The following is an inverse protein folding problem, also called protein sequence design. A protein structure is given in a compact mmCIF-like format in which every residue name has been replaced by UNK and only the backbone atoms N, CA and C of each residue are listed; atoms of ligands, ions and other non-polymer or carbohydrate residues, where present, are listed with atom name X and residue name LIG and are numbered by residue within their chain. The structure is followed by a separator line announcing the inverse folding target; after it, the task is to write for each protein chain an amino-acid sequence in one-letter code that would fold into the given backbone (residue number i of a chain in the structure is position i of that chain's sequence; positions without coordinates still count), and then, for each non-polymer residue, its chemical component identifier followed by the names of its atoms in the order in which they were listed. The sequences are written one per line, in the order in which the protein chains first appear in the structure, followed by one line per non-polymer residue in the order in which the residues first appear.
data_IF_475987922458
#
_entry.id   IF_475987922458
#
_cell.length_a   1.000
_cell.length_b   1.000
_cell.length_c   1.000
_cell.angle_alpha   90.00
_cell.angle_beta   90.00
_cell.angle_gamma   90.00
#
_symmetry.space_group_name_H-M   'P 1'
#
loop_
_entity.id
_entity.type
_entity.pdbx_description
1 polymer ?
#
# COMPACT_ATOMS: atom_id res chain seq x y z
N UNK A 1 -0.17 -12.03 -6.35
CA UNK A 1 0.43 -10.96 -4.99
C UNK A 1 -0.80 -11.27 -4.15
N UNK A 2 -0.23 -9.85 -3.42
CA UNK A 2 -1.33 -9.69 -2.03
C UNK A 2 -2.16 -7.90 -2.02
N UNK A 3 -3.05 -8.33 -1.67
CA UNK A 3 -3.37 -6.57 -1.63
C UNK A 3 -3.40 -6.49 -0.02
N UNK A 4 -3.04 -4.87 0.11
CA UNK A 4 -2.88 -4.62 1.49
C UNK A 4 -4.13 -3.25 1.81
N UNK A 5 -4.60 -4.02 2.91
CA UNK A 5 -6.49 -3.61 3.09
C UNK A 5 -5.68 -2.02 3.13
N UNK A 6 -7.01 -0.64 2.57
CA UNK A 6 -6.71 0.38 2.48
C UNK A 6 -6.80 0.70 3.59
N UNK A 7 -7.29 0.09 5.15
CA UNK A 7 -7.57 0.94 6.04
C UNK A 7 -6.29 0.77 7.31
N UNK A 8 -5.66 -0.39 7.00
CA UNK A 8 -4.05 -0.13 7.24
C UNK A 8 -3.04 1.22 6.13
N UNK A 9 -3.12 1.11 5.37
CA UNK A 9 -2.52 1.91 4.42
C UNK A 9 -2.82 3.75 4.40
N UNK A 10 -4.21 4.09 5.09
CA UNK A 10 -4.60 5.24 4.90
C UNK A 10 -3.88 6.06 6.18
N UNK A 11 -3.65 5.22 7.12
CA UNK A 11 -2.71 5.82 8.62
C UNK A 11 -1.41 5.15 8.63
N UNK A 12 -1.08 4.77 7.28
CA UNK A 12 0.48 4.92 7.61
C UNK A 12 1.41 5.85 7.95
N UNK A 13 1.07 7.46 7.69
CA UNK A 13 1.87 8.03 7.81
C UNK A 13 1.94 8.60 9.44
N UNK A 14 0.64 8.45 10.05
CA UNK A 14 -0.09 9.07 11.69
C UNK A 14 0.04 8.17 12.59
N UNK A 15 0.11 6.14 11.95
CA UNK A 15 -0.22 5.54 13.33
C UNK A 15 1.02 5.00 13.04
N UNK A 16 1.86 4.38 14.11
CA UNK A 16 3.20 3.71 14.09
C UNK A 16 2.11 2.30 13.75
N UNK A 17 1.64 1.70 14.56
CA UNK A 17 0.86 0.17 14.67
C UNK A 17 0.36 0.12 12.67
N UNK A 18 -0.01 0.60 12.12
CA UNK A 18 -0.70 0.17 11.35
C UNK A 18 0.65 -0.09 10.01
N UNK A 19 1.71 0.91 10.14
CA UNK A 19 2.98 0.81 9.49
C UNK A 19 3.63 -0.29 9.82
N UNK A 20 3.68 -0.69 11.34
CA UNK A 20 3.83 -2.16 11.38
C UNK A 20 3.59 -2.90 10.75
N UNK A 21 2.21 -2.92 10.91
CA UNK A 21 0.83 -3.79 9.80
C UNK A 21 1.63 -3.98 8.75
N UNK A 22 1.61 -3.06 7.95
CA UNK A 22 2.09 -3.11 6.40
C UNK A 22 3.22 -3.74 6.33
N UNK A 23 4.46 -3.06 7.13
CA UNK A 23 6.10 -3.77 6.80
C UNK A 23 5.42 -5.35 7.20
N UNK A 24 4.69 -6.04 8.26
CA UNK A 24 4.98 -7.44 8.49
C UNK A 24 3.97 -8.00 7.05
N UNK A 25 2.86 -7.42 6.81
CA UNK A 25 2.46 -8.35 5.48
C UNK A 25 3.29 -7.78 4.17
N UNK A 26 3.94 -6.92 4.07
CA UNK A 26 4.48 -6.91 3.17
C UNK A 26 5.99 -8.13 3.24
N UNK A 27 6.74 -7.93 4.37
CA UNK A 27 8.05 -8.58 4.53
C UNK A 27 7.37 -10.57 4.16
N UNK A 28 6.10 -10.51 4.82
CA UNK A 28 5.67 -11.76 5.14
C UNK A 28 5.15 -12.34 3.41
N UNK A 29 4.61 -11.24 2.72
CA UNK A 29 4.40 -11.80 0.77
C UNK A 29 5.40 -11.97 0.25
N UNK A 30 6.70 -11.55 0.78
CA UNK A 30 8.05 -11.76 -0.21
C UNK A 30 8.71 -12.77 0.37
N UNK A 31 8.77 -13.01 1.54
CA UNK A 31 8.66 -14.30 1.83
C UNK A 31 8.48 -15.63 0.99
N UNK A 32 6.89 -15.57 0.94
CA UNK A 32 6.26 -16.42 -0.11
C UNK A 32 6.63 -16.38 -1.38
N UNK A 33 7.39 -15.38 -1.90
CA UNK A 33 7.57 -14.76 -3.48
C UNK A 33 6.47 -14.29 -3.65
N UNK A 34 5.65 -13.59 -3.39
CA UNK A 34 4.25 -12.81 -3.74
C UNK A 34 4.88 -11.30 -3.73
N UNK A 35 4.19 -10.60 -4.86
CA UNK A 35 4.47 -9.11 -4.91
C UNK A 35 3.19 -8.57 -4.15
N UNK A 36 3.56 -7.59 -3.44
CA UNK A 36 2.49 -6.72 -2.68
C UNK A 36 1.57 -5.42 -3.60
N UNK A 37 0.46 -4.79 -3.33
CA UNK A 37 -0.55 -4.42 -4.17
C UNK A 37 -0.95 -2.90 -2.70
N UNK A 38 -0.73 -2.28 -2.37
CA UNK A 38 -1.47 -1.04 -1.46
C UNK A 38 -2.29 -0.50 -1.47
N UNK A 39 -3.51 -0.56 -1.29
CA UNK A 39 -4.63 0.43 -1.80
C UNK A 39 -5.38 1.33 -1.19
N UNK A 40 -6.15 2.27 -1.79
CA UNK A 40 -6.55 3.84 -1.35
C UNK A 40 -5.13 4.57 -1.17
N UNK A 41 -4.36 4.41 -1.83
CA UNK A 41 -3.34 5.44 -2.22
C UNK A 41 -3.81 7.09 -2.07
N UNK A 42 -4.21 7.72 -1.65
CA UNK A 42 -5.08 9.36 -1.58
C UNK A 42 -4.49 10.32 -1.75
N UNK A 43 -2.87 10.05 -1.49
CA UNK A 43 -1.74 11.30 -1.07
C UNK A 43 -0.57 11.08 -1.30
N UNK A 44 0.26 11.83 -1.57
CA UNK A 44 1.62 11.73 -1.70
C UNK A 44 2.60 11.31 -0.86
N UNK A 45 2.28 11.61 0.63
CA UNK A 45 3.30 11.21 1.82
C UNK A 45 2.77 9.85 1.88
N UNK A 46 1.72 9.09 1.72
CA UNK A 46 1.41 7.58 2.26
C UNK A 46 2.01 6.80 0.74
N UNK A 47 1.80 7.46 -0.64
CA UNK A 47 2.57 6.85 -1.62
C UNK A 47 4.04 6.73 -1.24
N UNK A 48 5.15 7.31 -0.67
CA UNK A 48 6.32 8.12 -0.57
C UNK A 48 6.62 6.43 0.55
N UNK A 49 5.91 6.68 1.36
CA UNK A 49 5.88 5.75 2.66
C UNK A 49 6.31 4.38 1.96
N UNK A 50 4.92 4.29 1.22
CA UNK A 50 4.72 2.65 0.86
C UNK A 50 5.72 2.43 0.08
N UNK A 51 6.78 3.83 -0.11
CA UNK A 51 7.77 3.05 -1.62
C UNK A 51 9.08 2.94 -0.72
N UNK A 52 9.05 3.98 0.59
CA UNK A 52 10.57 3.05 1.34
C UNK A 52 10.24 2.18 2.01
N UNK A 53 9.03 1.81 2.49
CA UNK A 53 8.72 0.35 3.15
C UNK A 53 8.95 -0.77 1.76
N UNK A 54 9.12 -0.57 0.89
CA UNK A 54 9.14 -1.71 0.10
C UNK A 54 8.09 -2.18 -0.71
N UNK A 55 6.69 -1.86 -0.46
CA UNK A 55 5.81 -2.19 -1.21
C UNK A 55 5.98 -1.99 -2.78
N UNK A 56 5.59 -3.03 -3.81
CA UNK A 56 5.91 -3.09 -4.75
C UNK A 56 5.35 -2.44 -5.92
N UNK A 57 3.89 -2.12 -5.93
CA UNK A 57 2.69 -1.88 -6.21
C UNK A 57 2.06 -0.37 -5.23
N UNK A 58 1.37 0.29 -5.75
CA UNK A 58 0.20 1.62 -5.12
C UNK A 58 -0.97 1.61 -6.15
N UNK A 59 -2.30 1.59 -5.56
CA UNK A 59 -3.92 1.56 -6.42
C UNK A 59 -4.22 3.06 -5.12
N UNK A 60 -4.61 3.44 -5.90
CA UNK A 60 -5.81 4.79 -5.47
C UNK A 60 -5.79 5.85 -6.36
N UNK A 61 -6.66 6.91 -5.57
CA UNK A 61 -7.47 8.09 -6.40
C UNK A 61 -5.78 9.03 -6.85
N UNK A 62 -5.11 9.02 -5.65
CA UNK A 62 -3.40 9.58 -5.79
C UNK A 62 -2.41 9.41 -7.11
N UNK A 63 -3.14 8.10 -7.72
CA UNK A 63 -3.01 7.97 -9.31
C UNK A 63 -3.59 7.95 -10.41
N UNK A 64 -4.94 7.72 -9.80
CA UNK A 64 -6.21 8.29 -10.85
C UNK A 64 -7.56 7.56 -10.25
N UNK A 65 -8.36 8.29 -10.96
CA UNK A 65 -9.66 7.63 -10.40
C UNK A 65 -10.07 6.72 -11.28
N UNK A 66 -11.18 5.64 -10.72
CA UNK A 66 -11.73 4.35 -11.83
C UNK A 66 -12.22 5.03 -13.45
N UNK A 67 -11.90 4.87 -14.23
CA UNK A 67 -12.56 4.98 -15.54
C UNK A 67 -13.37 3.83 -16.06
N UNK A 68 -14.41 4.21 -16.87
CA UNK A 68 -14.71 2.99 -17.24
C UNK A 68 -13.53 2.49 -19.00
N UNK A 69 -13.70 1.02 -19.11
CA UNK A 69 -13.05 1.03 -19.82
C UNK A 69 -13.88 2.14 -21.46
N UNK A 70 -13.08 2.05 -22.87
CA UNK A 70 -13.41 2.74 -23.95
C UNK A 70 -13.86 1.70 -24.89
#
# INVERSE_FOLDING_TARGET
FVKIEGSFVQQIVNDPKDRIMVEHINSMAHQFGLITVAEFVEDEATAKMLAEMGVDYAQGYYFGRPALPE
#
